data_IF_882331919564
#
_entry.id   IF_882331919564
#
_cell.length_a   1.000
_cell.length_b   1.000
_cell.length_c   1.000
_cell.angle_alpha   90.00
_cell.angle_beta   90.00
_cell.angle_gamma   90.00
#
_symmetry.space_group_name_H-M   'P 1'
#
loop_
_entity.id
_entity.type
_entity.pdbx_description
1 polymer ?
#
# COMPACT_ATOMS: atom_id res chain seq x y z
N UNK A 1 1.42 -3.86 -21.95
CA UNK A 1 0.45 -2.48 -22.30
C UNK A 1 0.14 -1.93 -21.06
N UNK A 2 0.45 -0.54 -20.89
CA UNK A 2 0.28 0.56 -19.87
C UNK A 2 -1.07 1.46 -19.74
N UNK A 3 -1.63 1.12 -18.74
CA UNK A 3 -2.93 2.20 -18.36
C UNK A 3 -2.97 2.86 -17.48
N UNK A 4 -3.31 4.11 -17.28
CA UNK A 4 -3.54 5.41 -16.41
C UNK A 4 -4.58 5.11 -15.48
N UNK A 5 -4.42 4.95 -14.17
CA UNK A 5 -5.47 5.26 -13.13
C UNK A 5 -5.65 6.42 -12.53
N UNK A 6 -6.43 7.34 -12.65
CA UNK A 6 -6.94 8.43 -12.09
C UNK A 6 -7.91 8.37 -10.78
N UNK A 7 -7.65 9.57 -10.52
CA UNK A 7 -8.45 9.64 -9.23
C UNK A 7 -9.67 9.94 -9.34
N UNK A 8 -11.12 10.29 -8.38
CA UNK A 8 -12.23 10.30 -8.80
C UNK A 8 -11.93 11.82 -9.45
N UNK A 9 -12.89 12.03 -10.38
CA UNK A 9 -13.27 13.15 -10.84
C UNK A 9 -14.19 13.73 -10.09
N UNK A 10 -13.48 15.09 -9.47
CA UNK A 10 -14.69 16.21 -8.67
C UNK A 10 -15.26 16.79 -9.89
N UNK A 11 -16.19 17.19 -9.53
CA UNK A 11 -16.91 18.03 -10.29
C UNK A 11 -16.59 19.07 -10.87
N UNK A 12 -16.31 18.97 -12.57
CA UNK A 12 -15.45 19.80 -13.49
C UNK A 12 -14.26 19.31 -13.49
N UNK A 13 -14.03 18.11 -12.69
CA UNK A 13 -12.07 18.24 -13.20
C UNK A 13 -11.79 16.91 -13.42
N UNK A 14 -10.51 16.63 -13.74
CA UNK A 14 -9.86 15.58 -14.55
C UNK A 14 -9.73 14.84 -13.79
N UNK A 15 -10.26 13.52 -13.84
CA UNK A 15 -10.42 12.41 -13.01
C UNK A 15 -11.56 11.03 -13.62
N UNK A 16 -11.30 9.75 -12.99
CA UNK A 16 -12.38 8.65 -13.77
C UNK A 16 -13.64 8.54 -12.42
N UNK A 17 -14.42 7.86 -13.52
CA UNK A 17 -16.07 7.56 -12.35
C UNK A 17 -15.46 6.60 -11.70
N UNK A 18 -16.23 5.81 -10.62
CA UNK A 18 -16.05 4.75 -9.76
C UNK A 18 -16.35 3.86 -10.48
N UNK A 19 -16.99 4.05 -11.43
CA UNK A 19 -17.37 2.52 -12.45
C UNK A 19 -15.48 2.45 -13.03
N UNK A 20 -15.35 3.55 -13.96
CA UNK A 20 -14.12 2.77 -14.79
C UNK A 20 -12.98 2.60 -13.97
N UNK A 21 -13.05 3.36 -12.82
CA UNK A 21 -11.73 2.89 -11.88
C UNK A 21 -12.06 1.44 -11.30
N UNK A 22 -13.22 1.02 -10.85
CA UNK A 22 -13.82 -0.67 -10.88
C UNK A 22 -13.44 -1.41 -12.26
N UNK A 23 -13.50 -1.05 -13.58
CA UNK A 23 -13.53 -1.57 -14.52
C UNK A 23 -11.98 -1.73 -14.75
N UNK A 24 -11.17 -0.48 -14.65
CA UNK A 24 -9.57 -0.84 -14.68
C UNK A 24 -9.03 -1.84 -13.92
N UNK A 25 -9.25 -1.66 -12.60
CA UNK A 25 -8.96 -2.60 -11.81
C UNK A 25 -9.59 -3.56 -12.21
N UNK A 26 -10.25 -4.35 -12.26
CA UNK A 26 -10.69 -5.70 -12.68
C UNK A 26 -9.94 -6.36 -14.15
N UNK A 27 -9.87 -5.08 -15.16
CA UNK A 27 -9.41 -5.27 -16.28
C UNK A 27 -7.52 -5.61 -15.84
N UNK A 28 -7.24 -5.17 -14.85
CA UNK A 28 -6.15 -5.39 -14.34
C UNK A 28 -5.58 -6.28 -13.89
N UNK A 29 -6.44 -6.88 -12.75
CA UNK A 29 -6.86 -8.26 -12.14
C UNK A 29 -6.66 -9.74 -13.02
N UNK A 30 -7.83 -9.53 -14.46
CA UNK A 30 -7.41 -10.28 -15.51
C UNK A 30 -6.56 -10.44 -16.74
N UNK A 31 -5.02 -9.63 -15.71
CA UNK A 31 -4.49 -10.01 -17.10
C UNK A 31 -4.65 -9.13 -18.17
N UNK A 32 -5.65 -8.63 -18.56
CA UNK A 32 -5.49 -7.47 -19.80
C UNK A 32 -4.72 -6.63 -20.18
N UNK A 33 -3.88 -6.24 -18.88
CA UNK A 33 -2.88 -5.50 -18.82
C UNK A 33 -1.78 -5.45 -17.62
N UNK A 34 -0.36 -5.14 -17.73
CA UNK A 34 0.22 -5.92 -16.65
C UNK A 34 1.12 -4.29 -16.26
N UNK A 35 0.55 -3.56 -16.39
CA UNK A 35 1.14 -2.41 -16.08
C UNK A 35 -0.07 -1.41 -15.25
N UNK A 36 0.13 -0.69 -14.56
CA UNK A 36 -1.04 -0.01 -13.57
C UNK A 36 -0.07 1.46 -13.15
N UNK A 37 -0.60 2.58 -13.57
CA UNK A 37 0.29 4.27 -13.39
C UNK A 37 -1.29 4.94 -12.54
N UNK A 38 -0.77 5.38 -11.51
CA UNK A 38 -1.53 5.79 -10.77
C UNK A 38 -1.05 7.07 -10.43
N UNK A 39 -1.52 8.12 -9.74
CA UNK A 39 -1.41 9.57 -8.59
C UNK A 39 -1.80 9.32 -8.08
N UNK A 40 -3.47 8.24 -7.05
CA UNK A 40 -3.47 8.84 -6.15
C UNK A 40 -4.93 7.59 -5.48
N UNK A 41 -3.62 6.14 -5.08
CA UNK A 41 -4.74 5.18 -5.00
C UNK A 41 -5.18 4.98 -3.60
N UNK A 42 -3.91 5.58 -3.18
CA UNK A 42 -4.36 5.30 -1.02
C UNK A 42 -5.60 6.17 -0.22
N UNK A 43 -5.81 7.46 -1.32
CA UNK A 43 -6.99 8.27 -0.91
C UNK A 43 -8.54 7.38 -0.69
N UNK A 44 -8.88 6.49 -1.50
CA UNK A 44 -9.96 6.23 -2.20
C UNK A 44 -10.57 4.60 -1.44
N UNK A 45 -9.68 4.32 -0.39
CA UNK A 45 -9.42 2.74 0.02
C UNK A 45 -10.15 1.55 -1.06
N UNK A 46 -9.67 2.05 -2.15
CA UNK A 46 -9.68 1.14 -3.62
C UNK A 46 -8.48 -0.26 -3.02
N UNK A 47 -8.44 -1.03 -3.32
CA UNK A 47 -8.29 -2.35 -3.01
C UNK A 47 -7.14 -2.65 -4.32
N UNK A 48 -6.30 -2.55 -4.86
CA UNK A 48 -5.56 -2.87 -5.72
C UNK A 48 -5.39 -4.48 -5.13
N UNK A 49 -5.04 -4.79 -6.82
CA UNK A 49 -5.11 -6.71 -6.54
C UNK A 49 -3.41 -6.75 -6.35
N UNK A 50 -3.24 -8.26 -5.97
CA UNK A 50 -1.64 -8.37 -5.19
C UNK A 50 -0.95 -8.10 -6.76
N UNK A 51 0.27 -8.01 -6.51
CA UNK A 51 1.38 -7.59 -7.28
C UNK A 51 2.87 -7.66 -7.15
N UNK A 52 3.57 -7.84 -8.23
CA UNK A 52 4.77 -8.71 -7.98
C UNK A 52 6.04 -7.00 -7.62
N UNK A 53 5.77 -6.48 -7.87
CA UNK A 53 6.40 -5.13 -8.02
C UNK A 53 5.34 -3.90 -8.51
N UNK A 54 6.00 -2.87 -7.10
CA UNK A 54 5.75 -1.40 -7.04
C UNK A 54 6.85 -0.54 -6.98
N UNK A 55 6.08 0.21 -7.78
CA UNK A 55 7.47 1.82 -7.96
C UNK A 55 6.83 3.05 -7.55
N UNK A 56 7.19 3.62 -6.84
CA UNK A 56 6.59 5.02 -5.76
C UNK A 56 7.84 6.25 -6.83
N UNK A 57 7.01 7.18 -7.70
CA UNK A 57 7.95 8.22 -7.66
C UNK A 57 8.28 9.10 -6.76
N UNK A 58 7.19 9.32 -5.44
CA UNK A 58 7.34 10.09 -4.38
C UNK A 58 7.58 9.26 -3.17
N UNK A 59 8.18 9.39 -2.02
CA UNK A 59 7.64 8.43 -0.73
C UNK A 59 6.43 9.13 -0.33
N UNK A 60 5.41 8.43 -0.24
CA UNK A 60 3.93 8.25 0.44
C UNK A 60 3.98 7.00 1.59
N UNK A 61 3.81 7.10 3.01
CA UNK A 61 3.93 6.05 4.07
C UNK A 61 3.04 5.35 4.53
N UNK A 62 2.15 5.95 3.71
CA UNK A 62 0.67 5.08 4.00
C UNK A 62 0.13 4.07 2.72
N UNK A 63 0.43 4.60 1.58
CA UNK A 63 0.19 3.62 0.70
C UNK A 63 0.84 2.32 0.31
N UNK A 64 2.21 2.15 0.94
CA UNK A 64 2.89 0.37 0.96
C UNK A 64 1.80 -0.39 1.87
N UNK A 65 1.14 0.32 3.02
CA UNK A 65 0.52 -0.47 3.60
C UNK A 65 -0.65 -1.83 2.96
N UNK A 66 -1.43 -0.78 2.04
CA UNK A 66 -2.50 -1.31 1.36
C UNK A 66 -1.69 -2.06 0.27
N UNK A 67 -0.50 -1.80 0.06
CA UNK A 67 0.09 -2.16 -1.12
C UNK A 67 0.83 -4.00 -1.12
N UNK A 68 1.15 -4.19 0.40
CA UNK A 68 2.15 -4.97 0.71
C UNK A 68 1.44 -6.53 0.85
N UNK A 69 0.18 -6.60 0.17
CA UNK A 69 -0.56 -7.87 0.15
C UNK A 69 0.01 -8.75 -0.86
N UNK A 70 0.60 -9.88 -0.21
CA UNK A 70 1.20 -11.62 -1.10
C UNK A 70 0.51 -11.26 -2.04
N UNK A 71 1.21 -11.52 -3.39
CA UNK A 71 1.09 -11.65 -4.95
C UNK A 71 -0.12 -13.04 -4.90
N UNK A 72 -1.34 -13.06 -5.95
CA UNK A 72 -1.84 -14.07 -6.32
C UNK A 72 -0.57 -15.42 -6.56
N UNK A 73 -1.07 -16.91 -6.20
CA UNK A 73 -0.07 -18.20 -6.13
C UNK A 73 0.53 -17.99 -5.20
N UNK A 74 0.74 -19.33 -4.41
CA UNK A 74 1.78 -19.56 -3.47
C UNK A 74 3.12 -19.82 -3.68
N UNK A 75 3.65 -18.90 -4.93
CA UNK A 75 5.21 -18.53 -5.58
C UNK A 75 5.65 -18.24 -3.39
N UNK A 76 6.45 -17.78 -3.13
CA UNK A 76 7.26 -18.02 -1.80
C UNK A 76 7.89 -16.62 -1.74
N UNK A 77 7.95 -16.02 -2.65
CA UNK A 77 8.34 -14.72 -3.14
C UNK A 77 7.10 -13.00 -2.27
N UNK A 78 7.91 -12.71 -1.44
CA UNK A 78 7.46 -11.36 -1.26
C UNK A 78 7.12 -10.34 -2.80
N UNK A 79 6.49 -9.72 -2.67
CA UNK A 79 6.33 -8.72 -3.62
C UNK A 79 7.65 -7.64 -3.59
N UNK A 80 8.33 -6.86 -4.10
CA UNK A 80 9.20 -5.75 -3.92
C UNK A 80 8.36 -4.50 -4.32
N UNK A 81 8.97 -3.85 -3.47
CA UNK A 81 8.85 -2.33 -3.31
C UNK A 81 9.36 -1.57 -3.59
N UNK A 82 9.68 -0.63 -4.59
CA UNK A 82 10.88 0.40 -5.01
C UNK A 82 10.34 1.89 -4.68
N UNK A 83 11.37 2.98 -4.10
CA UNK A 83 10.76 4.03 -3.99
C UNK A 83 12.19 4.98 -4.71
N UNK A 84 11.47 5.84 -5.73
CA UNK A 84 12.41 6.79 -6.95
C UNK A 84 12.39 7.93 -5.61
N UNK A 85 13.78 8.59 -5.06
CA UNK A 85 14.37 9.32 -4.34
C UNK A 85 15.42 9.83 -5.34
N UNK A 86 14.81 11.59 -5.21
CA UNK A 86 16.47 12.47 -5.56
C UNK A 86 17.29 12.45 -4.37
N UNK A 87 18.36 12.09 -4.17
CA UNK A 87 19.32 12.41 -3.64
C UNK A 87 19.32 14.29 -2.83
N UNK A 88 19.80 14.07 -1.58
CA UNK A 88 19.87 15.80 -0.94
C UNK A 88 18.59 16.34 -1.48
N UNK A 89 17.93 16.38 -1.60
CA UNK A 89 16.48 17.12 -1.82
C UNK A 89 15.58 16.60 -0.52
N UNK A 90 14.61 17.05 -0.54
CA UNK A 90 13.05 17.22 0.43
C UNK A 90 12.82 15.88 0.55
N UNK A 91 12.76 15.23 -0.52
CA UNK A 91 12.70 13.58 -0.73
C UNK A 91 12.69 12.54 -0.03
N UNK A 92 14.78 12.70 0.17
CA UNK A 92 14.80 12.06 1.26
C UNK A 92 14.69 11.89 2.62
N UNK A 93 14.34 13.52 2.58
CA UNK A 93 13.74 13.58 4.34
C UNK A 93 13.04 13.10 4.38
N UNK A 94 11.41 13.33 3.53
CA UNK A 94 10.01 12.68 3.32
C UNK A 94 10.37 11.25 3.73
N UNK A 95 11.25 10.58 2.93
CA UNK A 95 11.46 8.86 3.40
C UNK A 95 12.04 8.50 4.74
N UNK A 96 12.85 9.33 5.22
CA UNK A 96 13.68 8.73 5.83
C UNK A 96 12.27 9.31 7.58
N UNK A 97 11.47 10.39 6.99
CA UNK A 97 10.68 10.50 8.14
C UNK A 97 9.31 9.52 8.08
N UNK A 98 8.75 8.84 6.53
CA UNK A 98 7.79 7.82 6.53
C UNK A 98 8.68 6.60 7.20
N UNK A 99 9.78 6.32 6.94
CA UNK A 99 10.01 4.95 7.58
C UNK A 99 10.14 5.10 8.69
N UNK A 100 10.38 6.09 9.06
CA UNK A 100 10.70 5.78 11.17
C UNK A 100 9.13 5.96 11.60
N UNK A 101 8.09 6.75 11.05
CA UNK A 101 6.79 6.39 11.55
C UNK A 101 6.37 5.31 11.05
N UNK A 102 6.59 4.44 10.11
CA UNK A 102 5.94 2.83 9.91
C UNK A 102 6.81 1.89 10.71
N UNK A 103 8.06 2.30 11.32
CA UNK A 103 8.78 1.77 11.90
C UNK A 103 8.29 1.68 14.07
N UNK A 104 8.13 3.07 14.39
CA UNK A 104 7.30 3.59 15.77
C UNK A 104 6.00 2.52 15.61
N UNK A 105 4.71 2.76 14.20
CA UNK A 105 4.14 2.20 14.52
C UNK A 105 3.90 0.65 14.57
N UNK A 106 4.82 -0.36 14.24
CA UNK A 106 5.18 -1.66 13.93
C UNK A 106 5.87 -1.84 15.54
N UNK A 107 6.48 -1.30 16.21
CA UNK A 107 6.67 -1.20 17.57
C UNK A 107 5.65 -1.01 18.33
N UNK A 108 4.73 0.03 18.37
CA UNK A 108 3.57 -0.23 19.40
C UNK A 108 2.25 -1.09 18.48
N UNK A 109 2.29 -1.85 18.12
CA UNK A 109 1.24 -2.91 17.26
C UNK A 109 2.25 -4.15 18.32
N UNK A 110 3.25 -4.18 18.17
CA UNK A 110 3.82 -5.61 18.43
C UNK A 110 3.27 -5.46 20.21
N UNK A 111 4.06 -4.50 20.75
CA UNK A 111 3.95 -4.23 21.68
C UNK A 111 2.28 -4.30 22.93
N UNK A 112 1.10 -3.58 21.73
CA UNK A 112 -0.14 -3.75 22.52
C UNK A 112 0.00 -5.28 21.81
N UNK A 113 0.08 -5.89 21.04
CA UNK A 113 -0.37 -7.58 20.88
C UNK A 113 0.61 -8.23 22.21
N UNK A 114 2.00 -8.12 22.57
CA UNK A 114 2.02 -8.66 23.62
C UNK A 114 1.57 -8.38 24.60
N UNK A 115 0.93 -7.21 25.39
CA UNK A 115 0.29 -7.02 26.14
C UNK A 115 -1.19 -7.80 26.74
N UNK A 116 -1.44 -8.03 25.41
CA UNK A 116 -2.74 -8.25 25.40
C UNK A 116 -3.00 -9.88 25.58
N UNK A 117 -1.72 -10.12 24.59
CA UNK A 117 -1.54 -12.03 25.28
C UNK A 117 -1.56 -12.01 26.61
N UNK A 118 -0.20 -10.90 27.18
CA UNK A 118 0.52 -11.45 28.67
C UNK A 118 -1.71 -11.23 29.57
N UNK A 119 -2.19 -10.62 29.62
CA UNK A 119 -3.41 -10.09 30.14
C UNK A 119 -4.80 -11.50 29.88
N UNK A 120 -4.30 -11.89 29.08
CA UNK A 120 -5.24 -13.17 28.72
C UNK A 120 -4.34 -14.49 29.31
N UNK A 121 -3.37 -14.06 29.80
CA UNK A 121 -2.93 -15.61 30.03
C UNK A 121 -3.16 -15.60 31.93
N UNK A 122 -2.66 -14.28 32.23
CA UNK A 122 -3.18 -13.87 33.79
C UNK A 122 -4.78 -14.29 34.33
N UNK A 123 -5.85 -14.02 33.15
CA UNK A 123 -7.02 -13.85 33.55
C UNK A 123 -7.56 -15.59 33.46
N UNK A 124 -6.29 -16.61 32.55
CA UNK A 124 -7.08 -18.11 32.80
C UNK A 124 -6.18 -18.83 33.96
N UNK A 125 -5.50 -18.31 34.75
CA UNK A 125 -4.54 -19.26 35.81
C UNK A 125 -4.48 -20.46 35.89
N UNK A 126 -3.31 -20.35 34.84
CA UNK A 126 -2.21 -21.06 34.60
C UNK A 126 -1.09 -21.12 35.54
N UNK A 127 -1.39 -21.00 37.04
CA UNK A 127 0.15 -20.65 37.73
C UNK A 127 1.19 -22.20 37.69
#
# INVERSE_FOLDING_TARGET
>A
EAREFIGQAKKGGKGLSQKDQVKIINEFEYELFNVLIATSIGEEGLSIPAVDLVIFYEPVPSEIRTIQRRGRTGRTESGRVIFLITKGTRDEWYYWSAFHKEKRMKNIISDLKSKIRNSNIKDFGVS
#
